data_IF_095490514895
#
_entry.id   IF_095490514895
#
_cell.length_a   1.000
_cell.length_b   1.000
_cell.length_c   1.000
_cell.angle_alpha   90.00
_cell.angle_beta   90.00
_cell.angle_gamma   90.00
#
_symmetry.space_group_name_H-M   'P 1'
#
loop_
_entity.id
_entity.type
_entity.pdbx_description
1 polymer ?
#
# COMPACT_ATOMS: atom_id res chain seq x y z
N UNK A 1 15.10 6.67 -13.36
CA UNK A 1 16.42 5.52 -13.57
C UNK A 1 15.72 3.62 -13.58
N UNK A 2 14.86 3.26 -12.52
CA UNK A 2 14.47 2.20 -12.39
C UNK A 2 14.12 1.45 -13.37
N UNK A 3 12.91 2.49 -14.17
CA UNK A 3 12.18 2.25 -15.39
C UNK A 3 13.28 1.91 -16.79
N UNK A 4 14.07 2.99 -17.05
CA UNK A 4 15.16 2.95 -17.50
C UNK A 4 15.90 1.63 -18.08
N UNK A 5 16.50 1.02 -16.86
CA UNK A 5 16.87 0.12 -16.45
C UNK A 5 16.08 -1.07 -16.87
N UNK A 6 15.26 -1.44 -16.17
CA UNK A 6 14.15 -2.13 -16.65
C UNK A 6 13.42 -2.09 -18.52
N UNK A 7 13.82 -0.95 -18.92
CA UNK A 7 13.61 -1.56 -20.39
C UNK A 7 14.39 -1.80 -20.89
N UNK A 8 15.30 -1.55 -20.88
CA UNK A 8 16.77 -1.81 -21.14
C UNK A 8 17.03 -3.14 -20.86
N UNK A 9 16.70 -3.76 -19.82
CA UNK A 9 16.90 -5.55 -19.48
C UNK A 9 15.89 -6.23 -20.27
N UNK A 10 14.55 -5.47 -20.64
CA UNK A 10 13.24 -5.93 -21.39
C UNK A 10 13.87 -5.85 -22.94
N UNK A 11 14.50 -4.98 -23.67
CA UNK A 11 14.92 -4.92 -24.63
C UNK A 11 16.41 -6.31 -25.10
N UNK A 12 17.26 -6.13 -24.24
CA UNK A 12 18.24 -7.24 -24.45
C UNK A 12 17.83 -9.03 -24.43
N UNK A 13 16.37 -8.79 -22.92
CA UNK A 13 16.14 -10.23 -23.32
C UNK A 13 14.91 -10.41 -24.80
N UNK A 14 14.23 -9.53 -24.88
CA UNK A 14 13.98 -9.61 -26.45
C UNK A 14 14.67 -10.02 -27.68
N UNK A 15 15.78 -9.69 -27.59
CA UNK A 15 17.09 -9.34 -28.51
C UNK A 15 17.41 -10.98 -28.21
N UNK A 16 17.55 -11.21 -27.30
CA UNK A 16 18.01 -12.47 -26.77
C UNK A 16 17.35 -13.95 -27.23
N UNK A 17 16.41 -13.73 -27.20
CA UNK A 17 15.24 -14.56 -27.53
C UNK A 17 14.44 -14.46 -28.87
N UNK A 18 14.80 -13.56 -29.87
CA UNK A 18 14.74 -13.11 -31.15
C UNK A 18 15.67 -14.26 -32.22
N UNK A 19 16.80 -14.77 -31.57
CA UNK A 19 17.20 -15.76 -32.62
C UNK A 19 17.08 -17.88 -33.00
N UNK A 20 16.13 -17.37 -31.48
CA UNK A 20 15.82 -18.44 -30.88
C UNK A 20 14.68 -19.37 -31.64
N UNK A 21 13.78 -18.54 -32.59
CA UNK A 21 12.42 -18.41 -32.71
C UNK A 21 12.97 -18.45 -34.80
N UNK A 22 12.65 -19.92 -35.35
CA UNK A 22 12.29 -20.10 -36.35
C UNK A 22 11.55 -19.03 -37.62
N UNK A 23 12.19 -19.07 -38.28
CA UNK A 23 11.60 -17.85 -39.36
C UNK A 23 10.83 -18.52 -40.10
N UNK A 24 9.38 -18.60 -39.84
CA UNK A 24 8.26 -18.81 -40.89
C UNK A 24 6.87 -18.51 -39.83
N UNK A 25 6.00 -17.90 -40.92
CA UNK A 25 4.72 -17.26 -40.46
C UNK A 25 3.73 -17.72 -39.34
N UNK A 26 4.17 -18.91 -38.95
CA UNK A 26 3.50 -19.23 -37.16
C UNK A 26 4.18 -19.43 -36.28
N UNK A 27 5.63 -18.41 -36.41
CA UNK A 27 6.11 -18.04 -35.04
C UNK A 27 5.94 -16.88 -34.79
N UNK A 28 5.84 -16.35 -35.72
CA UNK A 28 5.36 -14.50 -35.79
C UNK A 28 4.92 -13.99 -34.39
N UNK A 29 3.41 -14.93 -34.25
CA UNK A 29 2.44 -15.07 -33.53
C UNK A 29 3.32 -15.13 -31.93
N UNK A 30 4.43 -16.67 -31.79
CA UNK A 30 4.33 -16.62 -30.32
C UNK A 30 5.78 -15.33 -30.28
N UNK A 31 5.94 -14.97 -31.12
CA UNK A 31 7.15 -14.20 -31.08
C UNK A 31 6.85 -12.67 -30.93
N UNK A 32 5.97 -12.15 -31.49
CA UNK A 32 5.00 -11.61 -30.66
C UNK A 32 4.19 -11.11 -29.04
N UNK A 33 3.68 -12.83 -29.09
CA UNK A 33 3.41 -12.73 -27.85
C UNK A 33 4.32 -12.94 -26.58
N UNK A 34 5.47 -13.53 -26.99
CA UNK A 34 6.28 -13.79 -25.61
C UNK A 34 7.33 -12.17 -26.33
N UNK A 35 7.08 -11.10 -27.01
CA UNK A 35 7.26 -10.07 -26.59
C UNK A 35 6.62 -9.17 -25.40
N UNK A 36 4.96 -9.39 -25.92
CA UNK A 36 3.94 -8.72 -25.02
C UNK A 36 4.19 -9.24 -23.80
N UNK A 37 4.39 -10.44 -23.58
CA UNK A 37 4.60 -11.07 -22.07
C UNK A 37 5.88 -10.63 -21.35
N UNK A 38 6.66 -10.51 -22.02
CA UNK A 38 8.30 -9.74 -21.73
C UNK A 38 7.90 -8.30 -21.22
N UNK A 39 7.47 -8.13 -21.59
CA UNK A 39 7.17 -6.51 -21.76
C UNK A 39 6.03 -5.75 -20.15
N UNK A 40 4.94 -6.74 -20.56
CA UNK A 40 4.03 -6.68 -19.59
C UNK A 40 4.64 -7.13 -17.91
N UNK A 41 5.72 -8.08 -18.03
CA UNK A 41 5.78 -8.42 -16.99
C UNK A 41 7.31 -7.70 -16.19
N UNK A 42 7.87 -6.66 -17.27
CA UNK A 42 8.82 -5.40 -17.26
C UNK A 42 8.32 -4.98 -16.07
N UNK A 43 6.95 -4.48 -16.76
CA UNK A 43 6.13 -2.77 -16.55
C UNK A 43 5.61 -3.72 -14.84
N UNK A 44 5.20 -4.82 -14.84
CA UNK A 44 4.75 -5.21 -13.49
C UNK A 44 5.75 -5.31 -12.56
N UNK A 45 6.83 -5.57 -12.66
CA UNK A 45 7.89 -5.67 -11.60
C UNK A 45 8.64 -4.10 -11.41
N UNK A 46 8.50 -3.15 -12.78
CA UNK A 46 8.86 -1.88 -12.48
C UNK A 46 8.20 -1.11 -11.26
N UNK A 47 6.65 -1.32 -11.44
CA UNK A 47 5.57 -1.10 -10.33
C UNK A 47 5.86 -1.32 -9.39
N UNK A 48 6.03 -3.13 -8.83
CA UNK A 48 6.31 -3.51 -7.42
C UNK A 48 6.92 -2.76 -7.17
N UNK A 49 8.70 -2.45 -8.01
CA UNK A 49 9.99 -1.87 -7.34
C UNK A 49 9.27 -0.81 -6.77
N UNK A 50 8.86 0.52 -7.68
CA UNK A 50 8.61 1.16 -7.37
C UNK A 50 7.45 1.56 -5.91
N UNK A 51 6.76 0.39 -6.20
CA UNK A 51 5.44 0.91 -4.67
C UNK A 51 6.36 0.30 -3.51
N UNK A 52 7.37 -1.04 -3.57
CA UNK A 52 8.04 -1.05 -2.47
C UNK A 52 9.39 0.07 -1.94
N UNK A 53 9.75 0.86 -2.93
CA UNK A 53 10.77 1.76 -2.62
C UNK A 53 9.77 2.93 -1.58
N UNK A 54 8.80 3.12 -2.40
CA UNK A 54 7.82 4.04 -2.30
C UNK A 54 7.32 3.75 -0.45
N UNK A 55 6.85 2.84 -0.19
CA UNK A 55 6.15 2.05 0.63
C UNK A 55 7.43 2.06 2.10
N UNK A 56 8.71 1.85 1.84
CA UNK A 56 10.20 1.88 2.47
C UNK A 56 10.46 3.37 2.40
N UNK A 57 10.21 4.24 1.93
CA UNK A 57 10.60 5.71 1.91
C UNK A 57 9.53 6.40 2.69
N UNK A 58 8.44 6.58 2.35
CA UNK A 58 7.25 6.72 3.48
C UNK A 58 7.10 6.10 5.25
N UNK A 59 7.62 4.67 5.13
CA UNK A 59 7.44 4.43 6.28
C UNK A 59 8.33 4.81 6.84
N UNK A 60 9.74 5.43 6.40
CA UNK A 60 10.85 5.91 7.34
C UNK A 60 10.39 7.39 7.52
N UNK A 61 9.49 8.00 6.67
CA UNK A 61 10.00 9.72 7.19
C UNK A 61 8.56 9.70 7.43
N UNK A 62 7.12 8.98 7.58
CA UNK A 62 6.46 8.92 8.31
C UNK A 62 6.17 8.27 9.61
N UNK A 63 7.41 7.67 10.12
CA UNK A 63 7.57 6.84 11.37
C UNK A 63 8.58 7.91 11.89
N UNK A 64 9.25 8.90 11.48
CA UNK A 64 10.20 9.56 11.88
C UNK A 64 9.15 10.97 12.79
N UNK A 65 8.24 11.38 11.43
CA UNK A 65 7.12 12.18 12.21
C UNK A 65 6.53 12.13 12.78
N UNK A 66 5.62 11.19 13.35
CA UNK A 66 4.69 10.00 14.43
C UNK A 66 5.56 10.34 15.54
N UNK A 67 6.77 9.85 15.76
CA UNK A 67 7.95 10.37 17.10
C UNK A 67 7.78 11.42 17.40
N UNK A 68 8.38 12.48 15.85
CA UNK A 68 8.29 13.91 16.65
C UNK A 68 7.24 14.32 17.39
N UNK A 69 5.86 14.14 16.77
CA UNK A 69 4.23 14.28 17.10
C UNK A 69 3.80 13.80 18.68
N UNK A 70 4.58 12.27 19.10
CA UNK A 70 4.43 12.06 20.01
C UNK A 70 5.34 12.58 21.19
N UNK A 71 6.47 12.99 21.00
CA UNK A 71 7.08 13.28 22.00
C UNK A 71 6.82 14.89 22.43
N UNK A 72 6.20 15.89 21.39
CA UNK A 72 5.34 17.00 21.46
C UNK A 72 4.30 16.63 22.41
N UNK A 73 3.67 15.89 21.91
CA UNK A 73 2.28 15.34 22.71
C UNK A 73 2.27 14.59 24.28
N UNK A 74 4.33 14.90 24.72
CA UNK A 74 4.29 14.50 26.19
C UNK A 74 4.70 12.98 26.26
N UNK A 75 4.79 12.48 25.15
CA UNK A 75 5.54 10.37 25.46
C UNK A 75 6.94 11.26 25.30
N UNK A 76 7.64 9.79 26.63
CA UNK A 76 8.68 10.21 26.64
C UNK A 76 9.47 9.19 25.51
N UNK A 77 10.69 9.45 25.77
CA UNK A 77 11.17 8.75 24.36
C UNK A 77 11.80 7.00 24.97
N UNK A 78 11.79 6.93 25.90
CA UNK A 78 12.18 5.45 26.17
C UNK A 78 10.78 4.78 26.53
N UNK A 79 9.48 5.17 26.36
CA UNK A 79 8.82 4.89 26.29
C UNK A 79 8.16 4.05 24.66
N UNK A 80 8.86 4.71 23.56
CA UNK A 80 8.66 4.41 22.42
C UNK A 80 9.40 3.04 22.32
N UNK A 81 8.68 2.46 21.38
CA UNK A 81 9.11 1.22 20.71
C UNK A 81 10.06 1.27 19.51
N UNK A 82 11.19 0.81 19.58
CA UNK A 82 11.96 0.77 17.61
C UNK A 82 11.38 -0.09 16.71
N UNK A 83 11.10 0.29 15.91
CA UNK A 83 9.92 -0.25 15.12
C UNK A 83 11.34 -0.31 13.69
N UNK A 84 11.47 -1.61 13.71
CA UNK A 84 12.45 -2.58 12.41
C UNK A 84 11.58 -1.79 11.10
N UNK A 85 12.57 -1.06 10.18
CA UNK A 85 11.92 -0.79 9.14
C UNK A 85 11.59 -2.30 8.16
N UNK A 86 12.62 -2.97 8.63
CA UNK A 86 12.34 -4.34 7.31
C UNK A 86 10.79 -4.96 8.17
N UNK A 87 10.29 -4.75 9.22
CA UNK A 87 9.24 -5.48 9.70
C UNK A 87 8.34 -4.40 9.61
N UNK A 88 8.31 -3.27 9.27
CA UNK A 88 7.09 -2.67 8.11
C UNK A 88 7.13 -2.93 6.83
N UNK A 89 8.54 -3.09 6.21
CA UNK A 89 8.23 -3.50 4.91
C UNK A 89 7.74 -5.06 4.34
N UNK A 90 7.76 -5.70 5.56
CA UNK A 90 7.67 -6.76 5.63
C UNK A 90 6.05 -6.77 5.66
N UNK A 91 4.92 -6.21 5.93
CA UNK A 91 3.86 -5.66 6.78
C UNK A 91 3.41 -5.39 5.30
N UNK A 92 3.48 -4.45 5.03
CA UNK A 92 3.51 -3.56 3.61
C UNK A 92 3.60 -4.61 2.63
N UNK A 93 4.23 -5.09 2.27
CA UNK A 93 4.19 -6.39 1.11
C UNK A 93 2.95 -7.29 1.22
N UNK A 94 2.44 -7.68 2.69
CA UNK A 94 1.73 -8.37 3.09
C UNK A 94 -0.15 -7.96 2.82
N UNK A 95 0.08 -6.48 3.36
CA UNK A 95 -1.27 -5.80 2.91
C UNK A 95 -1.50 -5.53 1.64
N UNK A 96 -0.37 -5.08 0.97
CA UNK A 96 -0.18 -5.09 -0.65
C UNK A 96 -0.72 -6.76 -1.35
N UNK A 97 -0.57 -7.44 -0.90
CA UNK A 97 -0.58 -8.34 -1.90
C UNK A 97 -2.22 -9.15 -0.91
N UNK A 98 -2.61 -9.04 0.19
CA UNK A 98 -3.71 -8.99 0.72
C UNK A 98 -4.53 -8.58 -0.19
N UNK A 99 -4.47 -7.02 -0.32
CA UNK A 99 -5.05 -5.72 -1.23
C UNK A 99 -5.19 -6.08 -2.47
N UNK A 100 -4.29 -7.13 -3.07
CA UNK A 100 -4.56 -7.15 -4.82
C UNK A 100 -5.71 -8.75 -4.79
N UNK A 101 -5.38 -9.66 -4.24
CA UNK A 101 -5.78 -10.75 -3.98
C UNK A 101 -7.21 -10.31 -3.01
N UNK A 102 -7.90 -9.48 -2.82
CA UNK A 102 -9.67 -9.12 -2.61
C UNK A 102 -9.63 -8.41 -3.75
N UNK A 103 -8.80 -7.70 -4.14
CA UNK A 103 -9.52 -6.88 -5.98
C UNK A 103 -9.50 -7.93 -6.83
N UNK A 104 -8.34 -8.59 -6.79
CA UNK A 104 -8.68 -10.02 -8.02
C UNK A 104 -9.97 -10.62 -7.50
N UNK A 105 -10.54 -10.97 -6.88
CA UNK A 105 -11.56 -11.95 -6.16
C UNK A 105 -12.91 -10.98 -6.58
N UNK A 106 -12.66 -9.68 -6.03
CA UNK A 106 -13.53 -8.66 -6.70
C UNK A 106 -14.07 -8.47 -7.93
N UNK A 107 -13.09 -8.65 -8.67
CA UNK A 107 -13.31 -8.48 -10.03
C UNK A 107 -13.63 -9.94 -10.44
N UNK A 108 -13.59 -10.70 -10.09
CA UNK A 108 -14.44 -12.13 -10.61
C UNK A 108 -15.86 -11.96 -11.01
N UNK A 109 -16.36 -10.74 -9.49
CA UNK A 109 -17.97 -10.80 -9.51
C UNK A 109 -18.35 -10.22 -10.51
N UNK A 110 -17.25 -9.48 -11.39
CA UNK A 110 -17.83 -8.59 -12.65
C UNK A 110 -18.10 -9.53 -14.08
N UNK A 111 -18.56 -10.83 -13.73
CA UNK A 111 -19.21 -12.09 -14.34
C UNK A 111 -20.36 -11.74 -14.14
N UNK A 112 -20.96 -11.78 -12.71
CA UNK A 112 -22.62 -11.23 -12.85
C UNK A 112 -22.56 -9.92 -13.14
N UNK A 113 -23.42 -9.43 -14.10
CA UNK A 113 -23.76 -8.06 -14.76
C UNK A 113 -24.48 -7.59 -13.56
N UNK A 114 -24.40 -5.77 -13.42
CA UNK A 114 -25.10 -5.34 -12.51
C UNK A 114 -24.83 -5.63 -10.69
N UNK A 115 -25.39 -6.88 -10.66
CA UNK A 115 -25.26 -6.84 -9.34
C UNK A 115 -23.66 -7.16 -8.84
N UNK A 116 -23.02 -7.79 -9.57
CA UNK A 116 -22.02 -8.24 -9.84
C UNK A 116 -20.83 -7.11 -9.25
N UNK A 117 -20.99 -6.07 -10.20
CA UNK A 117 -20.25 -4.76 -10.36
C UNK A 117 -20.61 -3.88 -9.49
N UNK A 118 -21.97 -3.99 -8.90
CA UNK A 118 -22.25 -2.81 -7.65
C UNK A 118 -21.80 -3.63 -6.59
N UNK A 119 -21.45 -4.79 -6.23
CA UNK A 119 -21.00 -5.33 -5.14
C UNK A 119 -19.64 -5.48 -5.38
N UNK A 120 -18.81 -5.72 -6.33
CA UNK A 120 -16.94 -5.19 -6.42
C UNK A 120 -16.79 -3.62 -6.11
N UNK A 121 -17.54 -2.61 -6.47
CA UNK A 121 -17.31 -1.20 -6.37
C UNK A 121 -17.42 -1.35 -5.02
N UNK A 122 -18.39 -1.43 -4.49
CA UNK A 122 -18.51 -1.41 -2.91
C UNK A 122 -17.82 -1.90 -1.78
N UNK A 123 -17.71 -3.17 -2.34
CA UNK A 123 -16.72 -3.66 -1.32
C UNK A 123 -14.77 -3.76 -2.00
N UNK A 124 -14.75 -3.37 -3.17
CA UNK A 124 -13.25 -2.35 -2.86
C UNK A 124 -13.18 -1.27 -2.45
N UNK A 125 -14.14 -0.16 -2.57
CA UNK A 125 -13.94 0.84 -1.83
C UNK A 125 -13.69 0.46 -0.37
N UNK A 126 -14.20 -0.31 0.26
CA UNK A 126 -14.46 -0.76 1.80
C UNK A 126 -13.19 -0.85 2.23
N UNK A 127 -12.63 -1.88 1.40
CA UNK A 127 -11.39 -2.75 1.86
C UNK A 127 -10.52 -1.94 1.13
N UNK A 128 -10.31 -1.02 0.34
CA UNK A 128 -9.03 0.09 -0.07
C UNK A 128 -9.15 0.72 1.24
N UNK A 129 -10.38 1.58 1.62
CA UNK A 129 -10.24 2.71 2.53
C UNK A 129 -9.71 2.41 4.29
N UNK A 130 -10.15 0.91 3.99
CA UNK A 130 -10.11 -0.09 5.53
C UNK A 130 -8.61 -0.29 5.77
N UNK A 131 -7.70 -1.01 4.61
CA UNK A 131 -6.10 -0.87 4.20
C UNK A 131 -5.63 0.44 4.47
N UNK A 132 -5.82 1.28 3.96
CA UNK A 132 -4.80 2.58 4.14
C UNK A 132 -5.38 2.82 5.11
N UNK A 133 -6.61 3.47 6.18
CA UNK A 133 -6.90 3.85 6.80
C UNK A 133 -5.96 3.01 8.19
N UNK A 134 -5.92 1.70 7.94
CA UNK A 134 -5.08 0.77 8.85
C UNK A 134 -3.37 1.29 8.51
N UNK A 135 -3.18 1.59 7.63
CA UNK A 135 -1.80 1.56 7.62
C UNK A 135 -1.24 3.01 8.34
N UNK A 136 -1.97 4.11 7.97
CA UNK A 136 -2.19 5.44 8.64
C UNK A 136 -2.08 5.20 10.40
N UNK A 137 -3.21 4.30 10.89
CA UNK A 137 -3.48 4.05 12.24
C UNK A 137 -1.81 3.23 12.67
N UNK A 138 -1.40 2.36 12.17
CA UNK A 138 -0.53 1.22 12.27
C UNK A 138 0.55 2.53 12.93
N UNK A 139 0.92 3.54 12.45
CA UNK A 139 2.03 4.18 13.10
C UNK A 139 2.26 4.99 14.86
N UNK A 140 0.93 4.91 14.86
CA UNK A 140 1.24 5.84 16.50
C UNK A 140 1.08 4.16 17.11
N UNK A 141 0.50 2.79 16.68
CA UNK A 141 0.74 1.69 17.23
C UNK A 141 1.89 0.90 17.13
N UNK A 142 3.16 1.42 16.26
CA UNK A 142 4.11 0.93 15.80
C UNK A 142 5.14 1.33 17.31
N UNK A 143 4.88 2.32 17.52
CA UNK A 143 5.55 3.09 18.85
C UNK A 143 5.55 2.99 20.14
N UNK A 144 4.09 1.95 20.08
CA UNK A 144 3.80 1.56 21.42
C UNK A 144 4.12 -0.23 21.24
N UNK A 145 4.69 -0.98 20.23
CA UNK A 145 5.61 -2.27 19.90
C UNK A 145 4.24 -3.32 19.78
N UNK A 146 3.05 -2.43 19.25
CA UNK A 146 2.37 -3.52 19.30
C UNK A 146 2.49 -4.70 18.07
N UNK A 147 2.03 -5.72 17.78
CA UNK A 147 1.64 -6.72 16.69
C UNK A 147 1.06 -6.54 15.78
N UNK A 148 1.19 -6.57 14.43
CA UNK A 148 0.59 -6.71 13.40
C UNK A 148 -1.28 -6.98 13.74
N UNK A 149 -1.35 -8.48 14.52
CA UNK A 149 -2.62 -8.85 14.74
C UNK A 149 -3.29 -7.84 15.98
N UNK A 150 -2.35 -7.21 16.52
CA UNK A 150 -3.15 -6.09 17.46
C UNK A 150 -3.93 -5.14 16.82
N UNK A 151 -2.57 -4.41 15.88
CA UNK A 151 -3.19 -3.51 15.13
C UNK A 151 -4.32 -3.93 14.09
N UNK A 152 -4.40 -4.79 13.50
CA UNK A 152 -5.66 -5.25 12.78
C UNK A 152 -6.78 -5.38 13.58
N UNK A 153 -6.78 -5.49 14.71
CA UNK A 153 -8.01 -6.02 16.00
C UNK A 153 -8.27 -4.46 16.50
N UNK A 154 -7.35 -3.25 16.65
CA UNK A 154 -7.70 -2.11 16.83
C UNK A 154 -8.25 -1.77 15.55
N UNK A 155 -7.69 -1.77 14.11
CA UNK A 155 -8.57 -1.02 13.09
C UNK A 155 -9.73 -1.48 13.24
N UNK A 156 -10.23 -2.91 13.63
CA UNK A 156 -11.58 -3.27 13.52
C UNK A 156 -12.34 -3.13 14.59
N UNK A 157 -12.10 -2.77 15.45
CA UNK A 157 -12.36 -2.45 16.76
C UNK A 157 -12.63 -0.84 16.42
N UNK A 158 -12.08 -0.23 16.07
CA UNK A 158 -12.44 1.68 15.78
C UNK A 158 -12.73 1.32 14.38
N UNK A 159 -13.33 0.53 13.56
CA UNK A 159 -13.81 0.59 11.72
C UNK A 159 -14.33 2.09 11.55
N UNK A 160 -15.00 2.84 12.06
CA UNK A 160 -15.36 4.32 11.78
C UNK A 160 -14.37 4.63 11.76
N UNK A 161 -13.74 5.18 12.53
CA UNK A 161 -12.63 5.86 12.31
C UNK A 161 -11.60 5.77 11.19
N UNK A 162 -11.35 4.12 11.60
CA UNK A 162 -10.61 4.06 10.19
C UNK A 162 -10.32 4.06 9.17
N UNK A 163 -11.85 4.38 8.88
CA UNK A 163 -12.47 3.89 7.55
C UNK A 163 -12.34 5.85 6.98
N UNK A 164 -12.79 6.12 8.10
CA UNK A 164 -12.85 8.20 8.39
C UNK A 164 -11.36 8.58 7.82
N UNK A 165 -10.29 8.22 8.50
CA UNK A 165 -8.47 8.08 8.20
C UNK A 165 -8.65 7.93 6.57
N UNK A 166 -8.98 6.23 6.22
CA UNK A 166 -8.59 5.86 5.02
C UNK A 166 -9.18 6.81 3.72
N UNK A 167 -11.04 7.35 3.86
CA UNK A 167 -11.37 8.55 3.21
C UNK A 167 -10.61 9.50 3.01
N UNK A 168 -10.46 10.48 3.99
CA UNK A 168 -9.43 11.38 4.38
C UNK A 168 -8.53 11.34 3.63
N UNK A 169 -7.55 10.10 3.50
CA UNK A 169 -6.05 10.30 2.89
C UNK A 169 -6.27 9.95 0.98
N UNK A 170 -7.38 9.18 1.27
CA UNK A 170 -7.80 8.94 -0.53
C UNK A 170 -7.93 10.67 -0.68
N UNK A 171 -8.99 11.10 -0.17
CA UNK A 171 -9.29 12.10 -0.70
C UNK A 171 -8.04 13.67 -0.73
N UNK A 172 -7.07 13.81 0.09
CA UNK A 172 -5.91 14.33 0.03
C UNK A 172 -4.71 13.89 -1.27
N UNK A 173 -4.67 12.32 -1.62
CA UNK A 173 -4.14 11.85 -2.77
C UNK A 173 -4.65 12.26 -4.29
N UNK A 174 -6.32 12.80 -4.13
CA UNK A 174 -6.55 13.25 -5.66
C UNK A 174 -6.03 14.49 -5.62
N UNK A 175 -4.68 15.07 -4.87
CA UNK A 175 -4.51 16.30 -5.94
C UNK A 175 -3.21 15.62 -5.57
N UNK A 176 -2.30 15.49 -6.86
CA UNK A 176 -1.19 14.80 -6.32
C UNK A 176 0.02 15.60 -5.92
N UNK A 177 0.43 16.82 -5.91
CA UNK A 177 1.42 17.30 -5.54
C UNK A 177 1.18 18.10 -4.11
N UNK A 178 -0.21 18.39 -4.35
CA UNK A 178 -0.52 18.54 -2.62
C UNK A 178 -0.91 17.41 -1.80
N UNK A 179 -1.09 16.55 -2.06
CA UNK A 179 -1.21 14.99 -1.45
C UNK A 179 -0.01 14.49 -1.08
N UNK A 180 0.94 14.92 -1.46
CA UNK A 180 2.11 14.31 -1.07
C UNK A 180 2.75 15.20 0.66
N UNK A 181 2.50 16.52 0.36
CA UNK A 181 2.63 17.29 1.27
C UNK A 181 1.12 17.12 2.76
N UNK A 182 0.08 17.02 2.18
CA UNK A 182 -0.87 16.98 3.46
C UNK A 182 -0.69 15.28 4.14
N UNK A 183 -0.08 14.52 3.58
CA UNK A 183 -0.20 13.07 3.62
C UNK A 183 0.62 13.52 5.32
N UNK A 184 1.68 14.08 5.26
CA UNK A 184 1.93 14.56 6.76
C UNK A 184 0.62 14.69 7.61
N UNK A 185 -0.34 15.39 7.05
CA UNK A 185 -1.40 16.11 7.87
C UNK A 185 -1.98 14.55 8.59
N UNK A 186 -1.77 13.68 7.72
CA UNK A 186 -2.74 12.22 7.95
C UNK A 186 -1.96 11.40 8.98
N UNK A 187 -0.95 11.60 9.16
CA UNK A 187 0.48 10.76 9.98
C UNK A 187 -0.26 11.49 11.67
N UNK A 188 -0.04 12.54 11.30
CA UNK A 188 -0.52 13.86 12.87
C UNK A 188 -1.73 13.46 13.04
N UNK A 189 -2.70 12.70 11.79
CA UNK A 189 -3.85 13.06 12.55
C UNK A 189 -4.16 11.74 13.08
N UNK A 190 -3.46 11.11 12.57
CA UNK A 190 -3.80 9.22 13.51
C UNK A 190 -3.38 9.58 14.81
N UNK A 191 -2.29 9.88 15.30
CA UNK A 191 -1.80 10.12 16.21
C UNK A 191 -2.56 10.93 17.24
N UNK A 192 -3.65 11.56 16.99
CA UNK A 192 -4.13 12.53 17.54
C UNK A 192 -5.69 11.88 17.90
N UNK A 193 -5.82 10.99 16.93
CA UNK A 193 -7.22 10.05 17.16
C UNK A 193 -6.64 8.95 18.41
N UNK A 194 -5.65 8.72 18.11
CA UNK A 194 -5.42 7.67 18.95
C UNK A 194 -5.25 8.15 20.21
N UNK A 195 -4.68 8.90 20.64
CA UNK A 195 -4.31 9.69 21.72
C UNK A 195 -6.13 9.80 22.35
N UNK A 196 -6.39 10.79 21.78
CA UNK A 196 -7.97 10.84 21.83
C UNK A 196 -9.00 9.75 22.53
N UNK A 197 -8.80 8.40 21.19
CA UNK A 197 -9.36 7.00 21.58
C UNK A 197 -8.63 6.66 23.30
N UNK A 198 -7.72 6.93 23.47
CA UNK A 198 -7.41 6.69 25.00
C UNK A 198 -7.73 7.00 26.12
N UNK A 199 -7.78 8.42 25.87
CA UNK A 199 -8.52 9.45 26.55
C UNK A 199 -9.80 9.35 27.41
N UNK A 200 -10.83 8.59 25.91
CA UNK A 200 -11.85 8.43 25.88
C UNK A 200 -12.27 6.82 26.88
N UNK A 201 -11.11 5.70 26.34
CA UNK A 201 -11.32 4.40 26.96
C UNK A 201 -10.92 4.40 28.58
N UNK A 202 -10.11 5.60 29.54
CA UNK A 202 -9.98 5.72 30.50
C UNK A 202 -10.94 6.48 31.88
N UNK A 203 -11.37 7.13 30.91
CA UNK A 203 -13.02 7.77 31.33
C UNK A 203 -14.20 6.58 31.76
N UNK A 204 -14.07 5.99 31.11
CA UNK A 204 -15.15 4.90 31.83
C UNK A 204 -14.82 3.52 32.06
#
# INVERSE_FOLDING_TARGET
MVLVVLLVVAGLAINWLHPMFPSGGGWLALEIASGIAIAALTLLGAFVAWVLLEAALCGFFYGKLAVQVELKLGMARDEMSEVSLLAQTIDAVRDITLLLSINIGLLALHIVPVIGSLVAICGSTYFNLMILGGDFVAFPLDLRGMRRAEKKAYAKQFRYHTLGLGAAVILLMLVPVVGAVLLTTAVTGSVLLHRRQQALATEI
#
